data_IF_036387852755
#
_entry.id   IF_036387852755
#
_cell.length_a   1.000
_cell.length_b   1.000
_cell.length_c   1.000
_cell.angle_alpha   90.00
_cell.angle_beta   90.00
_cell.angle_gamma   90.00
#
_symmetry.space_group_name_H-M   'P 1'
#
loop_
_entity.id
_entity.type
_entity.pdbx_description
1 polymer ?
#
# COMPACT_ATOMS: atom_id res chain seq x y z
N UNK A 1 -12.43 -7.50 10.63
CA UNK A 1 -12.75 -6.96 9.85
C UNK A 1 -11.57 -6.06 9.58
N UNK A 2 -10.01 -5.70 8.30
CA UNK A 2 -9.09 -5.22 8.59
C UNK A 2 -8.90 -4.78 7.30
N UNK A 3 -8.22 -3.34 7.01
CA UNK A 3 -7.73 -2.23 5.83
C UNK A 3 -6.42 -2.05 5.77
N UNK A 4 -6.03 -2.69 4.74
CA UNK A 4 -4.30 -2.00 4.67
C UNK A 4 -4.41 -0.82 3.11
N UNK A 5 -3.54 -0.04 4.20
CA UNK A 5 -3.50 1.54 3.70
C UNK A 5 -2.25 0.96 2.75
N UNK A 6 -2.28 1.40 1.72
CA UNK A 6 -0.45 1.62 1.60
C UNK A 6 -0.46 3.02 0.27
N UNK A 7 0.83 3.89 0.81
CA UNK A 7 1.21 5.01 0.52
C UNK A 7 2.63 4.55 -0.82
N UNK A 8 2.37 4.26 -1.87
CA UNK A 8 3.99 3.84 -2.87
C UNK A 8 3.99 5.40 -3.30
N UNK A 9 5.40 5.83 -3.28
CA UNK A 9 6.48 6.34 -3.54
C UNK A 9 7.25 5.84 -4.95
N UNK A 10 8.14 6.44 -5.40
CA UNK A 10 9.44 6.54 -6.79
C UNK A 10 9.83 5.42 -6.03
N UNK A 11 10.38 4.89 -5.29
CA UNK A 11 11.59 4.20 -4.65
C UNK A 11 11.23 3.46 -2.85
N UNK A 12 9.82 3.83 -2.69
CA UNK A 12 9.42 3.70 -1.32
C UNK A 12 8.31 2.89 -1.10
N UNK A 13 7.15 2.51 0.08
CA UNK A 13 6.59 2.03 0.08
C UNK A 13 5.83 2.05 1.45
N UNK A 14 4.83 2.80 1.75
CA UNK A 14 4.22 2.88 3.51
C UNK A 14 3.43 2.01 3.51
N UNK A 15 2.87 1.31 4.83
CA UNK A 15 1.64 0.17 4.53
C UNK A 15 1.25 0.86 6.10
N UNK A 16 0.05 0.65 6.15
CA UNK A 16 -0.56 0.53 7.88
C UNK A 16 -1.87 -0.55 7.54
N UNK A 17 -1.95 -1.33 8.36
CA UNK A 17 -3.14 -2.15 8.81
C UNK A 17 -3.63 -1.84 9.57
N UNK A 18 -5.47 -1.49 9.52
CA UNK A 18 -5.73 -0.62 10.57
C UNK A 18 -6.98 -2.31 11.05
N UNK A 19 -7.49 -2.50 11.89
CA UNK A 19 -8.65 -2.86 12.61
C UNK A 19 -9.77 -1.76 12.30
N UNK A 20 -10.64 -2.33 11.45
CA UNK A 20 -12.06 -1.47 11.65
C UNK A 20 -13.13 -1.82 13.06
N UNK A 21 -13.23 -3.15 13.63
CA UNK A 21 -13.63 -3.29 14.75
C UNK A 21 -13.21 -2.26 15.49
N UNK A 22 -12.10 -1.92 15.86
CA UNK A 22 -11.89 -1.12 17.37
C UNK A 22 -11.21 0.64 16.30
N UNK A 23 -10.81 0.76 15.50
CA UNK A 23 -10.42 1.61 14.86
C UNK A 23 -8.40 2.01 15.45
N UNK A 24 -8.11 0.88 15.35
CA UNK A 24 -6.68 0.40 15.94
C UNK A 24 -5.31 0.14 14.66
N UNK A 25 -4.72 0.64 15.12
CA UNK A 25 -3.68 -0.01 13.95
C UNK A 25 -2.82 -0.71 14.75
N UNK A 26 -3.10 -1.89 14.03
CA UNK A 26 -2.53 -3.18 14.01
C UNK A 26 -1.17 -3.39 13.79
N UNK A 27 -0.29 -2.91 12.40
CA UNK A 27 0.59 -2.86 11.92
C UNK A 27 0.89 -1.85 11.35
N UNK A 28 2.33 -1.51 10.57
CA UNK A 28 2.83 -0.36 10.46
C UNK A 28 3.84 -0.96 9.69
N UNK A 29 4.38 0.10 8.65
CA UNK A 29 6.25 -0.26 8.05
C UNK A 29 6.43 0.17 6.86
N UNK A 30 7.59 0.20 6.06
CA UNK A 30 7.48 0.51 5.09
C UNK A 30 8.78 0.02 4.40
N UNK A 31 9.14 0.01 3.44
CA UNK A 31 10.16 -0.33 2.24
C UNK A 31 10.78 0.64 1.75
N UNK A 32 12.20 0.52 1.62
CA UNK A 32 12.79 1.93 1.29
C UNK A 32 14.04 1.23 0.22
N UNK A 33 14.43 2.35 -0.39
CA UNK A 33 15.44 2.10 -1.85
C UNK A 33 14.54 0.77 -2.13
N UNK A 34 13.64 0.93 -2.66
CA UNK A 34 13.09 0.00 -3.79
C UNK A 34 13.99 0.08 -5.06
N UNK A 35 14.32 -0.80 -6.32
CA UNK A 35 14.73 -0.73 -7.09
C UNK A 35 16.16 -0.74 -7.39
N UNK A 36 16.86 -0.94 -5.82
CA UNK A 36 18.21 -1.10 -5.74
C UNK A 36 18.47 -2.64 -4.88
N UNK A 37 19.62 -2.57 -5.28
CA UNK A 37 20.89 -4.11 -4.46
C UNK A 37 20.51 -4.18 -3.39
N UNK A 38 20.19 -2.99 -2.01
CA UNK A 38 19.94 -2.85 -0.74
C UNK A 38 18.09 -2.53 -0.48
N UNK A 39 17.52 -2.72 -1.07
CA UNK A 39 15.77 -2.89 -0.17
C UNK A 39 16.00 -2.73 1.36
N UNK A 40 15.37 -1.92 2.04
CA UNK A 40 14.65 -2.11 3.19
C UNK A 40 13.77 -2.14 3.90
N UNK A 41 13.15 -3.17 4.56
CA UNK A 41 12.21 -3.05 5.55
C UNK A 41 12.02 -2.98 6.98
N UNK A 42 11.01 -2.01 7.13
CA UNK A 42 10.92 -2.15 8.81
C UNK A 42 9.33 -2.33 8.75
N UNK A 43 9.03 -2.75 9.51
CA UNK A 43 7.77 -3.54 10.20
C UNK A 43 8.03 -3.32 11.49
N UNK A 44 6.20 -3.05 12.12
CA UNK A 44 6.30 -3.19 13.78
C UNK A 44 4.70 -3.32 13.48
N UNK A 45 4.77 -4.20 15.01
CA UNK A 45 3.99 -4.69 15.40
C UNK A 45 3.09 -3.52 17.02
N UNK A 46 1.82 -3.29 16.61
CA UNK A 46 1.71 -1.87 17.50
C UNK A 46 1.40 -2.60 18.96
N UNK A 47 1.11 -4.25 18.89
CA UNK A 47 0.19 -4.51 20.25
C UNK A 47 1.67 -4.80 21.29
N UNK A 48 2.42 -5.11 20.70
CA UNK A 48 3.84 -5.36 21.69
C UNK A 48 5.17 -4.56 21.40
N UNK A 49 4.39 -3.72 20.09
CA UNK A 49 5.94 -3.39 20.12
C UNK A 49 7.15 -4.20 19.18
N UNK A 50 6.84 -5.25 18.94
CA UNK A 50 7.95 -6.08 18.27
C UNK A 50 7.90 -5.45 16.92
N UNK A 51 9.39 -5.37 16.28
CA UNK A 51 9.98 -4.50 15.32
C UNK A 51 10.91 -5.13 14.39
N UNK A 52 10.81 -5.57 13.18
CA UNK A 52 11.78 -6.25 12.32
C UNK A 52 12.33 -4.50 11.28
N UNK A 53 13.76 -4.84 11.35
CA UNK A 53 14.18 -3.76 10.12
C UNK A 53 15.65 -4.67 9.79
N UNK A 54 15.61 -4.40 8.65
CA UNK A 54 16.71 -4.90 8.22
C UNK A 54 16.80 -4.97 6.34
N UNK A 55 17.84 -5.50 5.62
CA UNK A 55 17.83 -5.44 4.15
C UNK A 55 16.67 -6.56 3.74
N UNK A 56 15.80 -6.94 2.70
CA UNK A 56 15.12 -7.59 2.05
C UNK A 56 15.26 -7.76 0.81
N UNK A 57 15.61 -8.87 0.15
CA UNK A 57 15.59 -8.98 -1.09
C UNK A 57 15.19 -9.02 -1.96
N UNK A 58 14.36 -7.57 -2.55
CA UNK A 58 13.09 -7.25 -3.66
C UNK A 58 13.59 -7.06 -4.88
N UNK A 59 13.18 -7.45 -6.27
CA UNK A 59 12.83 -7.07 -7.57
C UNK A 59 12.41 -5.48 -7.64
N UNK A 60 11.00 -5.42 -7.15
CA UNK A 60 10.03 -4.53 -7.26
C UNK A 60 9.05 -4.71 -6.37
N UNK A 61 8.21 -3.61 -6.44
CA UNK A 61 6.69 -3.18 -5.41
C UNK A 61 5.95 -4.56 -4.95
N UNK A 62 5.76 -5.35 -6.55
CA UNK A 62 5.06 -6.60 -6.39
C UNK A 62 5.77 -7.08 -5.17
N UNK A 63 7.14 -7.87 -5.25
CA UNK A 63 7.45 -8.73 -4.53
C UNK A 63 7.68 -7.91 -3.08
N UNK A 64 8.07 -6.64 -3.18
CA UNK A 64 7.88 -5.59 -1.53
C UNK A 64 6.70 -6.00 -1.17
N UNK A 65 5.50 -6.17 -1.79
CA UNK A 65 4.33 -6.51 -1.09
C UNK A 65 4.01 -7.77 -0.69
N UNK A 66 4.41 -8.49 -1.65
CA UNK A 66 4.35 -10.06 -1.07
C UNK A 66 5.06 -10.32 0.31
N UNK A 67 6.25 -9.86 0.51
CA UNK A 67 7.22 -9.72 1.69
C UNK A 67 6.02 -9.29 2.76
N UNK A 68 5.74 -7.88 2.57
CA UNK A 68 4.48 -7.68 3.84
C UNK A 68 3.27 -8.69 3.96
N UNK A 69 2.92 -8.93 2.73
CA UNK A 69 1.61 -9.71 3.32
C UNK A 69 2.21 -10.92 4.15
N UNK A 70 3.24 -11.67 4.26
CA UNK A 70 3.78 -13.07 4.05
C UNK A 70 4.22 -12.38 6.11
N UNK A 71 4.55 -11.25 6.19
CA UNK A 71 4.83 -10.55 7.45
C UNK A 71 4.11 -10.86 8.24
N UNK A 72 2.85 -10.18 7.55
CA UNK A 72 1.26 -10.05 8.37
C UNK A 72 0.57 -11.07 8.83
N UNK A 73 1.06 -12.10 7.98
CA UNK A 73 0.16 -13.31 8.15
C UNK A 73 1.05 -14.44 9.07
N UNK A 74 2.68 -14.00 9.24
CA UNK A 74 3.67 -14.66 10.12
C UNK A 74 3.48 -15.41 11.22
N UNK A 75 3.25 -16.54 11.87
CA UNK A 75 3.30 -17.00 12.58
C UNK A 75 3.57 -16.61 14.15
N UNK A 76 4.79 -16.18 14.08
CA UNK A 76 5.51 -15.14 15.40
C UNK A 76 5.24 -13.78 15.56
N UNK A 77 5.52 -13.49 13.79
CA UNK A 77 5.79 -11.60 13.82
C UNK A 77 4.14 -11.14 13.35
N UNK A 78 3.26 -11.75 12.50
CA UNK A 78 1.90 -11.22 12.33
C UNK A 78 0.81 -11.03 13.04
N UNK A 79 0.12 -10.43 12.74
CA UNK A 79 -0.96 -9.96 13.39
C UNK A 79 -2.39 -10.39 12.99
N UNK A 80 -2.67 -11.70 12.01
CA UNK A 80 -3.72 -12.04 11.44
C UNK A 80 -3.12 -13.72 10.84
N UNK A 81 -4.07 -14.42 10.92
CA UNK A 81 -3.99 -15.51 10.07
C UNK A 81 -3.85 -15.76 8.70
N UNK A 82 -5.43 -15.04 8.09
CA UNK A 82 -5.10 -15.32 6.64
C UNK A 82 -5.07 -13.90 6.05
N UNK A 83 -4.97 -13.48 4.61
CA UNK A 83 -4.69 -12.21 4.08
C UNK A 83 -6.35 -12.49 4.02
N UNK A 84 -7.36 -13.06 3.80
CA UNK A 84 -8.77 -12.85 3.56
C UNK A 84 -9.13 -12.12 4.92
N UNK A 85 -8.87 -11.92 5.87
CA UNK A 85 -9.04 -10.97 6.78
C UNK A 85 -8.92 -9.31 6.13
N UNK A 86 -8.50 -9.25 4.91
CA UNK A 86 -8.13 -7.80 4.79
C UNK A 86 -9.33 -7.46 3.56
N UNK A 87 -10.60 -6.54 3.82
CA UNK A 87 -11.49 -6.44 3.15
C UNK A 87 -11.90 -5.42 2.39
N UNK A 88 -10.64 -4.45 2.18
CA UNK A 88 -10.08 -3.43 1.02
C UNK A 88 -8.88 -2.90 1.51
N UNK A 89 -8.19 -2.53 0.15
CA UNK A 89 -6.42 -2.28 0.11
C UNK A 89 -7.16 -0.74 -0.10
N UNK A 90 -7.12 0.37 0.61
CA UNK A 90 -6.73 1.84 0.62
C UNK A 90 -5.43 2.68 -0.40
N UNK A 91 -5.73 3.66 -1.14
CA UNK A 91 -4.51 3.76 -1.75
C UNK A 91 -4.14 5.16 -1.57
N UNK A 92 -4.19 6.22 -1.44
CA UNK A 92 -3.52 7.33 -1.12
C UNK A 92 -3.28 7.79 -2.54
N UNK A 93 -3.90 8.15 -3.10
CA UNK A 93 -3.61 8.95 -4.35
C UNK A 93 -3.43 10.19 -4.44
N UNK A 94 -2.23 11.02 -4.87
CA UNK A 94 -2.11 12.46 -4.44
C UNK A 94 -2.53 13.91 -5.66
N UNK A 95 -3.24 13.15 -6.61
CA UNK A 95 -3.18 13.45 -8.04
C UNK A 95 -4.31 13.67 -8.76
N UNK A 96 -5.91 13.50 -8.21
CA UNK A 96 -6.55 13.01 -9.24
C UNK A 96 -7.51 13.98 -9.67
N UNK A 97 -6.72 14.99 -9.73
CA UNK A 97 -7.79 16.20 -10.13
C UNK A 97 -8.70 16.40 -9.75
N UNK A 98 -9.38 17.87 -10.46
CA UNK A 98 -11.47 18.09 -9.93
C UNK A 98 -12.48 16.73 -9.85
N UNK A 99 -11.47 15.63 -11.28
CA UNK A 99 -12.70 14.76 -11.32
C UNK A 99 -13.56 13.58 -10.35
N UNK A 100 -12.15 13.40 -9.51
CA UNK A 100 -12.47 12.83 -8.75
C UNK A 100 -12.35 13.33 -6.86
N UNK A 101 -13.53 13.40 -6.39
CA UNK A 101 -12.98 14.30 -4.77
C UNK A 101 -13.57 13.07 -3.52
N UNK A 102 -13.90 11.68 -4.32
CA UNK A 102 -14.76 10.50 -2.90
C UNK A 102 -13.59 9.46 -3.07
N UNK A 103 -13.43 8.85 -1.82
CA UNK A 103 -12.73 7.40 -2.14
C UNK A 103 -13.54 6.54 -3.11
N UNK A 104 -12.75 6.12 -4.32
CA UNK A 104 -13.55 5.32 -5.46
C UNK A 104 -12.89 3.35 -5.55
N UNK A 105 -13.91 2.89 -5.43
CA UNK A 105 -13.33 1.55 -5.67
C UNK A 105 -12.38 1.65 -7.10
N UNK A 106 -11.25 0.85 -7.16
CA UNK A 106 -10.45 0.96 -8.20
C UNK A 106 -10.70 0.37 -9.32
N UNK A 107 -11.12 0.61 -10.87
CA UNK A 107 -11.03 -0.03 -12.08
C UNK A 107 -10.30 0.57 -12.98
N UNK A 108 -10.11 0.21 -14.32
CA UNK A 108 -10.00 0.26 -15.08
C UNK A 108 -10.20 2.15 -15.88
N UNK A 109 -11.56 2.46 -15.74
CA UNK A 109 -11.82 3.79 -15.85
C UNK A 109 -10.95 4.50 -14.66
N UNK A 110 -10.56 4.38 -13.61
CA UNK A 110 -10.25 4.95 -12.64
C UNK A 110 -8.66 5.63 -12.75
N UNK A 111 -7.75 4.14 -13.13
CA UNK A 111 -6.59 4.22 -13.65
C UNK A 111 -6.22 5.16 -14.76
N UNK A 112 -7.17 5.25 -15.69
CA UNK A 112 -7.06 5.84 -16.78
C UNK A 112 -7.09 7.46 -16.50
N UNK A 113 -8.17 8.17 -15.59
CA UNK A 113 -7.95 9.07 -15.06
C UNK A 113 -6.46 9.63 -14.40
N UNK A 114 -5.70 8.55 -13.30
CA UNK A 114 -4.73 8.75 -13.01
C UNK A 114 -3.41 8.56 -14.16
N UNK A 115 -3.90 8.19 -15.45
CA UNK A 115 -2.82 8.39 -16.45
C UNK A 115 -2.58 9.64 -17.00
N UNK A 116 -4.05 10.17 -16.66
CA UNK A 116 -4.09 11.00 -17.26
C UNK A 116 -3.56 12.24 -16.80
N UNK A 117 -3.21 12.40 -15.38
CA UNK A 117 -3.05 13.20 -14.51
C UNK A 117 -1.55 12.98 -14.64
N UNK A 118 -0.67 12.01 -14.97
CA UNK A 118 0.70 11.35 -14.83
C UNK A 118 1.88 12.77 -15.33
N UNK A 119 1.23 13.54 -16.29
CA UNK A 119 2.16 15.00 -16.68
C UNK A 119 1.84 15.96 -15.57
N UNK A 120 0.69 16.15 -14.72
CA UNK A 120 1.52 17.11 -13.72
C UNK A 120 1.90 16.71 -12.69
N UNK A 121 2.14 14.99 -12.57
CA UNK A 121 2.51 14.73 -10.96
C UNK A 121 3.16 13.62 -11.54
N UNK A 122 4.60 13.93 -12.03
CA UNK A 122 5.08 12.88 -12.67
C UNK A 122 6.07 11.65 -11.84
N UNK A 123 5.96 12.03 -10.89
CA UNK A 123 6.80 11.25 -9.63
C UNK A 123 6.19 11.12 -8.59
N UNK A 124 4.58 11.02 -8.71
CA UNK A 124 4.08 10.54 -7.95
C UNK A 124 2.75 9.57 -8.42
N UNK A 125 2.13 10.14 -9.43
CA UNK A 125 0.98 9.29 -10.15
C UNK A 125 1.56 7.78 -10.73
N UNK A 126 2.51 7.60 -11.27
CA UNK A 126 3.20 6.54 -11.95
C UNK A 126 3.31 5.66 -10.82
N UNK A 127 3.98 5.98 -9.46
CA UNK A 127 4.07 5.18 -8.45
C UNK A 127 2.84 4.93 -8.25
N UNK A 128 1.80 5.89 -7.76
CA UNK A 128 0.23 5.64 -7.18
C UNK A 128 -0.47 4.09 -7.96
N UNK A 129 -0.34 4.26 -9.74
CA UNK A 129 -0.59 3.49 -10.61
C UNK A 129 0.06 1.57 -10.41
N UNK A 130 1.49 2.32 -10.13
CA UNK A 130 2.23 0.73 -10.08
C UNK A 130 1.93 0.13 -8.10
N UNK A 131 1.87 0.92 -7.85
CA UNK A 131 1.04 0.41 -6.26
C UNK A 131 -0.07 -0.51 -5.90
N UNK A 132 -1.53 0.29 -7.45
CA UNK A 132 -2.71 -0.42 -7.24
C UNK A 132 -2.24 -1.65 -8.07
N UNK A 133 -1.60 -1.85 -8.84
CA UNK A 133 -1.49 -2.63 -10.13
C UNK A 133 -0.39 -4.16 -9.15
N UNK A 134 0.50 -3.66 -8.61
CA UNK A 134 1.10 -4.56 -7.65
C UNK A 134 0.28 -5.12 -6.16
N UNK A 135 -0.81 -4.29 -5.88
CA UNK A 135 -1.49 -5.20 -4.93
C UNK A 135 -2.39 -5.84 -5.82
N UNK A 136 -3.05 -5.37 -6.39
CA UNK A 136 -3.72 -6.45 -7.24
C UNK A 136 -3.13 -7.93 -7.59
N UNK A 137 -1.97 -7.94 -8.25
CA UNK A 137 -0.78 -8.97 -7.76
C UNK A 137 -0.59 -10.11 -6.89
N UNK A 138 -0.69 -9.30 -6.34
CA UNK A 138 -0.20 -9.89 -4.59
C UNK A 138 -1.33 -10.26 -3.81
N UNK A 139 -2.59 -9.91 -4.14
CA UNK A 139 -3.73 -9.64 -3.35
C UNK A 139 -4.58 -9.61 -4.42
N UNK A 140 -4.78 -10.86 -5.60
CA UNK A 140 -6.22 -11.09 -5.74
C UNK A 140 -7.35 -10.96 -5.69
N UNK A 141 -8.81 -10.53 -5.99
CA UNK A 141 -10.20 -10.68 -5.48
C UNK A 141 -10.47 -9.79 -3.95
N UNK A 142 -8.86 -9.12 -3.20
CA UNK A 142 -9.72 -7.93 -2.55
C UNK A 142 -10.07 -6.66 -3.21
N UNK A 143 -11.02 -5.79 -2.92
CA UNK A 143 -10.86 -4.28 -3.51
C UNK A 143 -10.22 -3.28 -3.06
N UNK A 144 -9.66 -2.68 -4.40
CA UNK A 144 -8.43 -1.31 -4.78
C UNK A 144 -9.76 -0.35 -4.16
N UNK A 145 -9.28 0.54 -3.07
CA UNK A 145 -9.96 2.18 -3.03
C UNK A 145 -8.99 3.27 -3.31
N UNK A 146 -9.13 4.10 -4.11
CA UNK A 146 -8.47 5.04 -4.16
C UNK A 146 -9.07 6.19 -3.51
N UNK A 147 -8.17 6.72 -2.65
CA UNK A 147 -8.39 8.32 -2.24
C UNK A 147 -7.81 8.89 -2.61
N UNK A 148 -8.14 9.84 -3.26
CA UNK A 148 -7.49 11.40 -4.13
C UNK A 148 -7.72 12.30 -3.44
N UNK A 149 -6.50 12.52 -3.00
CA UNK A 149 -5.54 14.21 -1.52
C UNK A 149 -5.17 15.17 -3.32
N UNK A 150 -6.32 16.18 -2.84
CA UNK A 150 -6.51 17.06 -4.01
C UNK A 150 -6.21 18.42 -3.10
N UNK A 151 -5.76 18.73 -1.91
CA UNK A 151 -6.07 19.68 -1.27
C UNK A 151 -4.44 20.31 -1.26
N UNK A 152 -3.75 20.73 -2.52
CA UNK A 152 -2.26 20.71 -2.53
C UNK A 152 -2.89 22.36 -2.57
N UNK A 153 -3.93 22.91 -2.26
CA UNK A 153 -4.22 24.63 -3.10
C UNK A 153 -3.78 25.56 -2.03
#
# INVERSE_FOLDING_TARGET
MKVLVINAGSSSMKFTLFSMANNTVLAKGQFERLGTDKPNMIYKRLSDGLKFEGIVPVRNLEEALKRVCAKLVDPADGVMKDLGEIVAIGHRVLLGGEKITKPVKVDEGVKEIIREYIPLGPLHNPANLAGIEACEAAMPGIPNVAVFDTQFH
#
